data_IF_609640253223
#
_entry.id   IF_609640253223
#
_cell.length_a   1.000
_cell.length_b   1.000
_cell.length_c   1.000
_cell.angle_alpha   90.00
_cell.angle_beta   90.00
_cell.angle_gamma   90.00
#
_symmetry.space_group_name_H-M   'P 1'
#
loop_
_entity.id
_entity.type
_entity.pdbx_description
1 polymer ?
#
# COMPACT_ATOMS: atom_id res chain seq x y z
N UNK A 1 -20.04 -10.34 -6.47
CA UNK A 1 -19.11 -9.10 -5.98
C UNK A 1 -19.15 -8.57 -7.03
N UNK A 2 -19.52 -7.21 -7.00
CA UNK A 2 -19.13 -6.38 -8.44
C UNK A 2 -17.33 -6.20 -8.58
N UNK A 3 -17.42 -6.44 -9.95
CA UNK A 3 -15.59 -6.39 -10.05
C UNK A 3 -15.53 -4.50 -10.49
N UNK A 4 -14.18 -3.97 -9.67
CA UNK A 4 -13.70 -3.35 -9.88
C UNK A 4 -13.64 -2.55 -11.42
N UNK A 5 -14.12 -1.14 -11.62
CA UNK A 5 -14.11 -0.73 -13.14
C UNK A 5 -12.95 -0.36 -13.14
N UNK A 6 -11.84 -0.66 -12.35
CA UNK A 6 -10.27 -0.50 -12.45
C UNK A 6 -9.61 -1.35 -12.90
N UNK A 7 -8.52 -1.26 -14.15
CA UNK A 7 -7.50 -2.31 -14.45
C UNK A 7 -6.51 -2.11 -12.98
N UNK A 8 -6.06 -3.67 -12.96
CA UNK A 8 -5.10 -3.76 -11.79
C UNK A 8 -4.13 -2.89 -11.37
N UNK A 9 -3.55 -2.38 -12.62
CA UNK A 9 -2.53 -1.18 -12.75
C UNK A 9 -2.73 -0.10 -12.22
N UNK A 10 -3.92 0.56 -12.45
CA UNK A 10 -4.57 1.73 -12.53
C UNK A 10 -4.90 1.97 -10.89
N UNK A 11 -5.02 0.57 -9.94
CA UNK A 11 -5.40 0.46 -9.08
C UNK A 11 -4.27 0.75 -8.09
N UNK A 12 -2.89 -0.11 -8.29
CA UNK A 12 -1.47 0.05 -7.86
C UNK A 12 -0.87 1.56 -7.90
N UNK A 13 -1.59 2.16 -9.26
CA UNK A 13 -0.96 3.51 -9.50
C UNK A 13 -1.27 4.54 -8.35
N UNK A 14 -2.93 4.33 -8.47
CA UNK A 14 -3.22 5.44 -7.45
C UNK A 14 -3.16 5.05 -5.82
N UNK A 15 -3.16 3.56 -5.21
CA UNK A 15 -2.67 3.18 -3.81
C UNK A 15 -0.78 3.62 -3.64
N UNK A 16 -0.42 3.92 -4.94
CA UNK A 16 1.25 3.98 -4.63
C UNK A 16 1.21 5.67 -4.83
N UNK A 17 0.43 6.30 -5.40
CA UNK A 17 0.58 7.84 -5.56
C UNK A 17 -0.11 8.40 -3.95
N UNK A 18 -1.46 7.68 -3.45
CA UNK A 18 -1.58 8.32 -1.84
C UNK A 18 -0.55 8.00 -0.89
N UNK A 19 0.55 7.22 -1.45
CA UNK A 19 1.62 6.63 0.24
C UNK A 19 2.36 7.51 -0.09
N UNK A 20 2.44 7.62 -1.58
CA UNK A 20 4.00 8.56 -1.39
C UNK A 20 3.11 10.25 -1.36
N UNK A 21 1.94 10.72 -1.32
CA UNK A 21 1.43 12.15 -0.98
C UNK A 21 1.19 12.21 0.27
N UNK A 22 0.55 11.37 0.57
CA UNK A 22 0.22 11.44 2.29
C UNK A 22 0.67 10.72 3.21
N UNK A 23 1.72 10.02 2.95
CA UNK A 23 2.73 8.92 3.52
C UNK A 23 1.91 7.99 4.61
N UNK A 24 0.46 8.08 4.34
CA UNK A 24 -0.22 6.82 4.71
C UNK A 24 -1.55 6.47 4.18
N UNK A 25 -2.35 5.66 4.37
CA UNK A 25 -4.02 5.39 3.78
C UNK A 25 -4.71 4.39 4.62
N UNK A 26 -5.88 5.05 4.51
CA UNK A 26 -7.16 3.49 5.51
C UNK A 26 -6.91 2.65 4.08
N UNK A 27 -7.14 2.01 4.75
CA UNK A 27 -7.74 0.69 4.19
C UNK A 27 -8.98 1.09 3.82
N UNK A 28 -10.30 1.32 4.37
CA UNK A 28 -11.29 1.04 4.13
C UNK A 28 -12.07 2.32 3.03
N UNK A 29 -11.11 3.07 2.77
CA UNK A 29 -11.37 4.33 1.96
C UNK A 29 -10.95 3.84 0.94
N UNK A 30 -9.75 3.28 0.47
CA UNK A 30 -9.10 2.81 -0.58
C UNK A 30 -10.06 1.38 -1.22
N UNK A 31 -10.56 0.97 -0.48
CA UNK A 31 -11.54 -0.16 -0.63
C UNK A 31 -12.45 0.37 -0.85
N UNK A 32 -13.32 1.67 -0.74
CA UNK A 32 -14.36 1.77 -1.30
C UNK A 32 -14.19 2.63 -2.26
N UNK A 33 -12.90 3.58 -2.59
CA UNK A 33 -12.54 4.30 -3.94
C UNK A 33 -12.15 3.42 -5.29
N UNK A 34 -11.94 2.11 -4.87
CA UNK A 34 -11.36 1.24 -6.24
C UNK A 34 -12.57 0.25 -5.74
N UNK A 35 -13.42 0.00 -5.33
CA UNK A 35 -14.62 -1.07 -5.16
C UNK A 35 -13.81 -1.78 -5.31
N UNK A 36 -12.69 -2.91 -4.52
CA UNK A 36 -11.86 -3.70 -4.11
C UNK A 36 -12.38 -4.49 -2.93
N UNK A 37 -12.49 -5.90 -2.77
CA UNK A 37 -12.33 -7.00 -1.19
C UNK A 37 -11.21 -6.57 -0.42
N UNK A 38 -11.11 -6.97 0.37
CA UNK A 38 -10.16 -7.30 1.25
C UNK A 38 -8.69 -8.15 1.08
N UNK A 39 -9.08 -9.07 -0.20
CA UNK A 39 -8.08 -9.84 -0.55
C UNK A 39 -7.36 -9.17 -1.22
N UNK A 40 -7.83 -8.50 -2.79
CA UNK A 40 -7.57 -7.78 -3.78
C UNK A 40 -6.76 -6.45 -2.83
N UNK A 41 -7.14 -6.16 -2.25
CA UNK A 41 -6.13 -4.64 -1.53
C UNK A 41 -4.89 -5.22 -0.82
N UNK A 42 -4.87 -6.53 -0.20
CA UNK A 42 -3.85 -7.06 0.42
C UNK A 42 -2.74 -7.50 -0.47
N UNK A 43 -3.17 -8.08 -1.56
CA UNK A 43 -2.38 -7.83 -2.56
C UNK A 43 -1.69 -7.04 -3.14
N UNK A 44 -2.74 -6.09 -3.74
CA UNK A 44 -2.25 -4.92 -3.69
C UNK A 44 -0.74 -4.33 -2.95
N UNK A 45 -1.48 -4.08 -1.65
CA UNK A 45 -0.31 -3.64 -0.91
C UNK A 45 1.02 -4.69 -0.95
N UNK A 46 0.82 -6.05 -1.19
CA UNK A 46 2.34 -6.72 -1.37
C UNK A 46 2.69 -6.36 -2.57
N UNK A 47 1.96 -6.32 -3.50
CA UNK A 47 2.87 -5.70 -5.16
C UNK A 47 3.26 -5.05 -4.68
N UNK A 48 3.15 -3.71 -4.26
CA UNK A 48 3.34 -2.67 -4.16
C UNK A 48 4.94 -2.67 -3.22
N UNK A 49 4.94 -3.76 -1.71
CA UNK A 49 6.31 -3.72 -0.97
C UNK A 49 7.13 -4.35 -2.01
N UNK A 50 6.72 -5.39 -2.76
CA UNK A 50 7.79 -5.71 -3.35
C UNK A 50 8.51 -4.63 -4.65
N UNK A 51 7.44 -4.18 -5.39
CA UNK A 51 7.88 -3.26 -6.02
C UNK A 51 9.35 -2.46 -5.35
N UNK A 52 8.72 -1.85 -4.00
CA UNK A 52 9.44 -0.96 -3.62
C UNK A 52 10.94 -1.65 -2.95
N UNK A 53 10.82 -2.98 -2.53
CA UNK A 53 12.01 -3.69 -2.22
C UNK A 53 13.00 -4.24 -3.17
N UNK A 54 12.59 -4.50 -4.77
CA UNK A 54 12.97 -4.60 -5.55
C UNK A 54 13.53 -3.08 -6.04
N UNK A 55 13.15 -2.12 -5.95
CA UNK A 55 13.81 -0.76 -6.38
C UNK A 55 14.99 -0.15 -5.55
N UNK A 56 15.01 -0.88 -4.14
CA UNK A 56 15.81 -0.29 -3.26
C UNK A 56 15.48 1.02 -2.23
N UNK A 57 14.70 1.48 -2.36
CA UNK A 57 14.12 2.31 -2.37
C UNK A 57 14.49 3.19 -1.00
N UNK A 58 14.70 2.28 0.13
CA UNK A 58 15.29 2.46 1.42
C UNK A 58 13.59 2.93 2.39
N UNK A 59 12.71 2.43 1.48
CA UNK A 59 11.38 2.87 2.65
C UNK A 59 10.36 1.55 2.26
N UNK A 60 9.58 1.83 3.71
CA UNK A 60 8.56 -0.02 3.80
C UNK A 60 7.33 0.49 3.68
N UNK A 61 6.53 -0.09 3.24
CA UNK A 61 4.86 -0.47 4.18
C UNK A 61 4.97 -1.13 5.21
N UNK A 62 4.39 -0.16 6.46
CA UNK A 62 3.68 -1.18 7.64
C UNK A 62 2.46 -1.03 7.88
N UNK A 63 1.98 -1.88 8.60
CA UNK A 63 0.62 -1.90 9.30
C UNK A 63 0.60 -1.61 10.16
N UNK A 64 -0.09 -0.62 10.53
CA UNK A 64 -0.38 0.11 11.98
C UNK A 64 -2.11 -0.22 12.32
N UNK A 65 -2.00 -1.86 13.31
CA UNK A 65 -3.38 -1.84 13.96
C UNK A 65 -4.02 -1.78 14.69
N UNK A 66 -3.27 -0.41 15.08
CA UNK A 66 -4.06 0.71 16.61
C UNK A 66 -5.38 1.66 15.80
N UNK A 67 -4.74 2.17 14.46
CA UNK A 67 -4.97 2.84 13.53
C UNK A 67 -5.78 2.28 12.21
N UNK A 68 -5.37 1.82 12.17
CA UNK A 68 -5.97 0.61 10.53
C UNK A 68 -5.62 1.12 9.58
N UNK A 69 -4.31 1.98 9.60
CA UNK A 69 -3.87 2.35 8.85
C UNK A 69 -2.40 1.80 7.97
N UNK A 70 -1.98 2.21 6.74
CA UNK A 70 -0.57 1.25 5.88
C UNK A 70 -0.40 2.82 6.01
N UNK A 71 1.25 2.65 6.47
CA UNK A 71 2.09 3.85 6.66
C UNK A 71 3.42 3.83 5.55
N UNK A 72 3.96 4.45 4.52
CA UNK A 72 4.96 4.52 4.10
C UNK A 72 6.34 5.28 4.97
N UNK A 73 7.03 4.35 5.53
CA UNK A 73 7.99 4.69 6.48
C UNK A 73 9.29 4.83 5.58
N UNK A 74 10.54 5.58 5.64
CA UNK A 74 11.98 5.10 5.67
C UNK A 74 12.26 3.45 6.63
N UNK A 75 13.11 2.72 6.09
CA UNK A 75 13.56 1.58 6.49
C UNK A 75 14.25 1.51 7.11
N UNK A 76 14.02 1.94 8.88
CA UNK A 76 15.03 1.62 10.09
C UNK A 76 16.29 0.64 9.25
N UNK A 77 17.50 1.40 9.33
CA UNK A 77 18.47 0.56 9.07
C UNK A 77 18.64 -0.34 10.36
N UNK A 78 18.20 -1.96 11.36
CA UNK A 78 18.97 -1.80 12.31
C UNK A 78 20.26 -2.13 11.99
N UNK A 79 21.08 -0.86 12.41
CA UNK A 79 22.71 -0.83 12.38
C UNK A 79 22.87 -2.00 14.24
N UNK A 80 22.82 -3.16 14.14
CA UNK A 80 23.61 -3.79 15.04
C UNK A 80 25.41 -3.48 15.02
N UNK A 81 25.87 -2.57 15.34
CA UNK A 81 26.74 -2.64 16.04
C UNK A 81 27.79 -3.76 16.94
#
# INVERSE_FOLDING_TARGET
MKNSPFKKNVSLLYIYDKLLKDRCLCKKEVQAELLINNLTFKRYIRDIRNYLSFMNRGEEIYYDKDTDLYWLKKKTLDIHF
#
